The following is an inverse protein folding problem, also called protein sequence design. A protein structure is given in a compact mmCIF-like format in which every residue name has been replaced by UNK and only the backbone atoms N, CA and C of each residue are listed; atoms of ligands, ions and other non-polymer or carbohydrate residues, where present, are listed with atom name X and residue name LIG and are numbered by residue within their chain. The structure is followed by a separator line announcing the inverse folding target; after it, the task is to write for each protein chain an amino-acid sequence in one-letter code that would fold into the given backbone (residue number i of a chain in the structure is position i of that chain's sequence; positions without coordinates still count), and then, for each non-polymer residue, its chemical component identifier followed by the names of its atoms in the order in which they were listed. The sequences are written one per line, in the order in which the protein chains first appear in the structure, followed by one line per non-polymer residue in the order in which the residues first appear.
data_IF_021385589560
#
_entry.id   IF_021385589560
#
_cell.length_a   1.000
_cell.length_b   1.000
_cell.length_c   1.000
_cell.angle_alpha   90.00
_cell.angle_beta   90.00
_cell.angle_gamma   90.00
#
_symmetry.space_group_name_H-M   'P 1'
#
loop_
_entity.id
_entity.type
_entity.pdbx_description
1 polymer ?
#
# COMPACT_ATOMS: atom_id res chain seq x y z
N UNK A 1 8.23 2.36 18.18
CA UNK A 1 7.64 0.60 18.15
C UNK A 1 8.00 0.46 16.80
N UNK A 2 8.38 -1.46 16.52
CA UNK A 2 8.30 -1.47 15.07
C UNK A 2 7.02 -2.21 15.01
N UNK A 3 6.50 -1.79 13.97
CA UNK A 3 4.78 -2.41 13.34
C UNK A 3 5.72 -4.23 13.12
N UNK A 4 4.88 -5.01 13.86
CA UNK A 4 4.35 -6.45 13.78
C UNK A 4 3.66 -6.28 12.93
N UNK A 5 3.91 -7.03 11.72
CA UNK A 5 3.74 -7.69 10.54
C UNK A 5 3.75 -8.97 10.20
N UNK A 6 2.58 -9.81 9.47
CA UNK A 6 2.41 -11.06 9.09
C UNK A 6 1.80 -10.82 7.73
N UNK A 7 2.40 -11.77 7.18
CA UNK A 7 1.91 -11.82 5.66
C UNK A 7 1.42 -13.32 5.38
N UNK A 8 0.72 -13.39 4.75
CA UNK A 8 0.04 -15.05 3.67
C UNK A 8 0.60 -15.27 2.05
N UNK A 9 1.97 -15.85 2.14
CA UNK A 9 2.68 -15.94 1.37
C UNK A 9 2.18 -16.49 -0.19
N UNK A 10 1.04 -17.44 0.16
CA UNK A 10 0.08 -17.72 -1.22
C UNK A 10 -0.65 -16.26 -1.88
N UNK A 11 -0.58 -15.17 -1.29
CA UNK A 11 -0.62 -14.02 -1.96
C UNK A 11 -0.45 -13.67 -3.23
N UNK A 12 1.57 -13.96 -2.88
CA UNK A 12 2.35 -13.38 -4.01
C UNK A 12 2.17 -14.71 -4.99
N UNK A 13 2.44 -15.84 -4.98
CA UNK A 13 1.97 -16.59 -5.36
C UNK A 13 1.19 -16.75 -6.74
N UNK A 14 -0.40 -16.23 -5.92
CA UNK A 14 -1.70 -16.12 -6.35
C UNK A 14 -1.46 -14.95 -7.67
N UNK A 15 -1.06 -14.02 -7.16
CA UNK A 15 -0.97 -12.58 -7.95
C UNK A 15 0.13 -13.04 -9.37
N UNK A 16 1.54 -13.58 -8.65
CA UNK A 16 2.33 -14.06 -9.91
C UNK A 16 1.32 -15.05 -10.96
N UNK A 17 0.73 -15.91 -10.85
CA UNK A 17 -0.13 -16.75 -11.88
C UNK A 17 -1.34 -15.88 -12.09
N UNK A 18 -1.61 -14.79 -11.42
CA UNK A 18 -2.79 -14.65 -12.15
C UNK A 18 -2.17 -13.60 -13.22
N UNK A 19 -1.30 -12.72 -12.97
CA UNK A 19 -0.57 -12.07 -14.05
C UNK A 19 -0.35 -13.00 -15.52
N UNK A 20 0.65 -14.37 -15.03
CA UNK A 20 0.66 -15.24 -15.81
C UNK A 20 -0.67 -15.48 -16.92
N UNK A 21 -1.61 -16.13 -16.41
CA UNK A 21 -2.92 -16.55 -16.91
C UNK A 21 -3.70 -15.60 -17.41
N UNK A 22 -3.70 -14.13 -16.91
CA UNK A 22 -4.36 -13.29 -17.81
C UNK A 22 -3.32 -12.41 -18.68
N UNK A 23 -2.32 -12.66 -18.99
CA UNK A 23 -0.89 -12.49 -19.77
C UNK A 23 -1.37 -13.21 -21.19
N UNK A 24 -1.84 -14.41 -20.81
CA UNK A 24 -1.87 -14.93 -22.13
C UNK A 24 -3.36 -15.15 -23.12
N UNK A 25 -4.22 -14.20 -22.29
CA UNK A 25 -5.17 -14.07 -22.52
C UNK A 25 -5.18 -12.62 -23.68
N UNK A 26 -6.55 -13.09 -24.51
CA UNK A 26 -6.22 -11.74 -25.81
C UNK A 26 -6.91 -10.17 -25.11
N UNK A 27 -5.72 -9.41 -25.65
CA UNK A 27 -6.44 -8.07 -24.49
C UNK A 27 -7.72 -7.27 -24.86
N UNK A 28 -8.31 -7.71 -25.60
CA UNK A 28 -10.06 -7.69 -25.56
C UNK A 28 -10.55 -8.27 -24.36
N UNK A 29 -9.96 -9.29 -23.80
CA UNK A 29 -11.07 -10.18 -22.48
C UNK A 29 -10.54 -9.56 -21.32
N UNK A 30 -9.02 -9.32 -20.96
CA UNK A 30 -8.18 -9.03 -20.27
C UNK A 30 -8.73 -7.90 -19.73
N UNK A 31 -9.51 -6.53 -20.58
CA UNK A 31 -9.49 -4.97 -19.71
C UNK A 31 -11.45 -5.30 -19.00
N UNK A 32 -11.68 -6.49 -19.01
CA UNK A 32 -12.53 -6.64 -18.54
C UNK A 32 -12.66 -6.78 -17.03
N UNK A 33 -11.66 -8.06 -16.58
CA UNK A 33 -11.23 -8.73 -15.23
C UNK A 33 -10.16 -7.56 -14.61
N UNK A 34 -11.09 -7.90 -12.95
CA UNK A 34 -10.70 -7.28 -12.27
C UNK A 34 -9.90 -8.58 -11.31
N UNK A 35 -8.40 -8.23 -11.36
CA UNK A 35 -7.21 -9.26 -10.86
C UNK A 35 -7.88 -9.42 -9.26
N UNK A 36 -8.65 -8.52 -8.41
CA UNK A 36 -8.72 -8.52 -7.05
C UNK A 36 -9.87 -9.73 -6.70
N UNK A 37 -10.73 -10.07 -7.94
CA UNK A 37 -11.93 -10.71 -7.98
C UNK A 37 -11.39 -12.20 -8.07
N UNK A 38 -10.42 -12.53 -8.74
CA UNK A 38 -9.90 -13.74 -9.03
C UNK A 38 -8.72 -13.72 -7.96
N UNK A 39 -8.36 -13.26 -7.38
CA UNK A 39 -7.24 -13.11 -6.30
C UNK A 39 -7.84 -13.82 -5.06
N UNK A 40 -9.52 -13.28 -4.92
CA UNK A 40 -10.23 -13.78 -3.77
C UNK A 40 -10.93 -14.60 -4.10
N UNK A 41 -11.11 -15.24 -5.01
CA UNK A 41 -11.66 -16.20 -5.35
C UNK A 41 -10.76 -17.36 -4.81
N UNK A 42 -9.35 -17.72 -5.63
CA UNK A 42 -8.64 -18.07 -5.56
C UNK A 42 -7.80 -18.26 -4.23
N UNK A 43 -7.62 -17.58 -3.10
CA UNK A 43 -7.09 -17.57 -1.81
C UNK A 43 -8.07 -18.16 -0.98
N UNK A 44 -9.52 -18.27 -1.10
CA UNK A 44 -10.39 -18.47 -0.57
C UNK A 44 -10.98 -20.05 -0.42
N UNK A 45 -9.75 -20.88 -1.41
CA UNK A 45 -10.05 -22.19 -2.02
C UNK A 45 -8.60 -22.82 -1.65
N UNK A 46 -7.82 -21.76 -1.13
CA UNK A 46 -6.30 -22.44 -0.85
C UNK A 46 -5.92 -22.45 0.16
N UNK A 47 -4.88 -23.30 1.29
CA UNK A 47 -4.80 -23.64 2.33
C UNK A 47 -3.66 -22.06 2.34
N UNK A 48 -3.65 -21.13 3.63
CA UNK A 48 -2.82 -20.32 4.02
C UNK A 48 -1.75 -20.35 4.61
N UNK A 49 -0.55 -19.66 3.76
CA UNK A 49 0.59 -19.72 4.24
C UNK A 49 1.10 -18.56 5.29
N UNK A 50 0.87 -18.59 6.61
CA UNK A 50 1.69 -17.62 7.14
C UNK A 50 2.98 -17.05 7.45
N UNK A 51 3.48 -16.23 7.67
CA UNK A 51 4.52 -15.99 7.97
C UNK A 51 5.07 -14.72 9.32
N UNK A 52 5.69 -14.66 9.98
CA UNK A 52 6.01 -13.56 11.18
C UNK A 52 7.06 -13.18 10.97
N UNK A 53 8.39 -13.52 10.04
CA UNK A 53 9.24 -13.78 10.39
C UNK A 53 10.21 -13.97 9.02
N UNK A 54 11.28 -12.92 8.84
CA UNK A 54 11.98 -13.28 7.42
C UNK A 54 12.09 -14.36 7.16
N UNK A 55 13.04 -15.60 8.03
CA UNK A 55 13.54 -17.16 7.70
C UNK A 55 11.98 -17.79 7.09
N UNK A 56 10.79 -17.28 8.09
CA UNK A 56 9.64 -18.16 8.27
C UNK A 56 8.94 -17.42 6.24
N UNK A 57 9.09 -16.52 6.23
CA UNK A 57 8.95 -16.06 4.70
C UNK A 57 9.71 -16.85 3.67
N UNK A 58 10.24 -16.69 3.94
CA UNK A 58 11.21 -17.83 2.59
C UNK A 58 10.75 -19.11 3.02
N UNK A 59 10.82 -19.83 3.99
CA UNK A 59 10.64 -21.30 3.86
C UNK A 59 9.11 -21.28 3.67
N UNK A 60 8.67 -20.59 4.01
CA UNK A 60 6.78 -21.00 3.53
C UNK A 60 6.74 -20.29 1.93
N UNK A 61 7.70 -19.69 1.32
CA UNK A 61 7.91 -19.67 0.11
C UNK A 61 7.97 -20.74 -1.40
N UNK A 62 9.48 -20.89 -0.33
CA UNK A 62 10.14 -22.22 -1.23
C UNK A 62 8.86 -23.37 -0.82
N UNK A 63 8.15 -23.67 -0.06
CA UNK A 63 6.79 -24.65 0.58
C UNK A 63 5.79 -24.48 -0.51
N UNK A 64 5.80 -23.16 -0.85
CA UNK A 64 4.33 -22.78 -1.24
C UNK A 64 4.45 -23.34 -3.21
N UNK A 65 6.00 -22.97 -3.65
CA UNK A 65 5.82 -23.19 -4.60
C UNK A 65 6.56 -24.45 -5.31
N UNK A 66 6.80 -25.50 -4.22
CA UNK A 66 7.12 -27.06 -4.37
C UNK A 66 5.61 -27.97 -4.20
N UNK A 67 5.16 -27.09 -3.28
CA UNK A 67 3.77 -28.06 -2.65
C UNK A 67 2.21 -27.19 -3.13
N UNK A 68 2.47 -26.68 -3.82
CA UNK A 68 0.93 -25.26 -3.89
C UNK A 68 1.10 -25.20 -5.28
N UNK A 69 2.34 -25.26 -6.21
CA UNK A 69 1.89 -24.51 -7.51
C UNK A 69 0.87 -24.97 -7.96
N UNK A 70 0.70 -26.04 -8.59
CA UNK A 70 -0.55 -26.91 -9.29
C UNK A 70 -2.15 -26.18 -8.37
N UNK A 71 -1.94 -26.39 -7.39
CA UNK A 71 -3.34 -26.19 -6.75
C UNK A 71 -3.54 -24.62 -6.86
N UNK A 72 -2.64 -23.95 -7.17
CA UNK A 72 -2.38 -22.58 -7.00
C UNK A 72 -3.31 -21.75 -9.08
N UNK A 73 -2.40 -22.62 -9.40
CA UNK A 73 -2.87 -22.75 -10.99
C UNK A 73 -4.00 -23.22 -11.33
N UNK A 74 -4.30 -23.68 -10.67
CA UNK A 74 -6.21 -24.91 -10.41
C UNK A 74 -6.82 -23.41 -10.38
N UNK A 75 -6.66 -22.94 -8.82
CA UNK A 75 -7.93 -22.03 -8.16
C UNK A 75 -7.80 -20.89 -9.19
N UNK A 76 -6.63 -20.41 -9.54
CA UNK A 76 -6.58 -19.18 -10.22
C UNK A 76 -7.65 -19.35 -11.93
N UNK A 77 -7.12 -20.02 -12.32
CA UNK A 77 -7.95 -20.93 -13.37
C UNK A 77 -9.33 -20.73 -13.47
N UNK A 78 -9.90 -21.40 -12.20
CA UNK A 78 -11.11 -21.52 -11.88
C UNK A 78 -11.54 -20.11 -11.44
N UNK A 79 -10.83 -19.35 -10.84
CA UNK A 79 -11.22 -17.64 -10.78
C UNK A 79 -11.81 -16.94 -11.68
N UNK A 80 -10.91 -16.92 -12.92
CA UNK A 80 -11.11 -16.59 -14.04
C UNK A 80 -12.15 -16.74 -15.10
N UNK A 81 -12.98 -18.42 -14.51
CA UNK A 81 -13.64 -18.66 -15.52
C UNK A 81 -15.17 -18.29 -14.62
N UNK A 82 -14.82 -18.49 -13.66
CA UNK A 82 -16.01 -17.67 -12.30
C UNK A 82 -16.42 -16.23 -12.72
N UNK A 83 -15.42 -15.38 -12.38
CA UNK A 83 -15.30 -14.41 -13.57
C UNK A 83 -15.88 -14.40 -14.31
N UNK A 84 -15.39 -14.50 -15.54
CA UNK A 84 -15.86 -14.61 -16.96
C UNK A 84 -17.87 -14.95 -16.61
N UNK A 85 -17.68 -15.64 -16.43
CA UNK A 85 -19.41 -15.96 -16.18
C UNK A 85 -20.31 -15.43 -15.68
N UNK A 86 -19.96 -14.59 -14.83
CA UNK A 86 -20.80 -13.04 -14.29
C UNK A 86 -19.80 -12.08 -14.79
N UNK A 87 -19.55 -11.39 -16.01
CA UNK A 87 -19.19 -10.18 -16.24
C UNK A 87 -20.26 -8.85 -15.45
N UNK A 88 -21.14 -8.70 -15.13
CA UNK A 88 -22.05 -8.27 -14.26
C UNK A 88 -22.08 -8.09 -13.48
N UNK A 89 -21.54 -8.85 -12.34
CA UNK A 89 -21.81 -8.53 -10.90
C UNK A 89 -21.17 -7.34 -10.37
N UNK A 90 -22.04 -6.26 -10.13
CA UNK A 90 -21.81 -5.22 -9.28
C UNK A 90 -21.22 -5.34 -7.79
N UNK A 91 -19.37 -5.77 -8.08
CA UNK A 91 -19.03 -5.88 -6.62
C UNK A 91 -18.35 -4.35 -6.28
N UNK A 92 -18.95 -4.15 -5.10
CA UNK A 92 -18.31 -2.67 -4.29
C UNK A 92 -16.99 -2.85 -3.70
N UNK A 93 -15.96 -2.12 -4.31
CA UNK A 93 -14.77 -2.53 -3.85
C UNK A 93 -14.66 -2.24 -2.38
N UNK A 94 -13.65 -2.77 -1.51
CA UNK A 94 -13.57 -2.83 0.09
C UNK A 94 -12.40 -1.17 -0.13
N UNK A 95 -12.85 -0.38 0.19
CA UNK A 95 -11.96 0.96 0.67
C UNK A 95 -11.06 0.85 1.80
N UNK A 96 -10.36 0.67 1.75
CA UNK A 96 -8.48 1.23 2.69
C UNK A 96 -8.91 2.51 2.69
N UNK A 97 -8.86 2.53 3.93
CA UNK A 97 -8.62 4.31 4.42
C UNK A 97 -7.00 4.33 4.38
N UNK A 98 -6.69 5.52 3.57
CA UNK A 98 -5.31 5.90 3.84
C UNK A 98 -4.84 6.28 5.48
N UNK A 99 -3.27 5.44 5.13
CA UNK A 99 -2.61 6.02 7.10
C UNK A 99 -2.68 7.82 6.64
N UNK A 100 -3.69 7.77 8.26
CA UNK A 100 -3.71 9.11 8.11
C UNK A 100 -2.06 9.87 8.42
N UNK A 101 -1.38 9.62 9.22
CA UNK A 101 -0.25 10.07 9.27
C UNK A 101 0.61 10.45 8.21
N UNK A 102 0.88 9.69 7.20
CA UNK A 102 1.19 9.54 5.54
C UNK A 102 0.04 10.58 5.20
N UNK A 103 -0.71 11.15 5.00
CA UNK A 103 -1.70 12.06 4.58
C UNK A 103 -1.84 13.42 5.39
N UNK A 104 -1.03 13.37 6.28
CA UNK A 104 -0.68 14.84 7.42
C UNK A 104 0.62 14.66 6.88
N UNK A 105 1.74 13.92 6.97
CA UNK A 105 2.83 14.87 6.53
C UNK A 105 2.78 15.06 4.97
N UNK A 106 1.83 13.84 3.81
CA UNK A 106 1.51 14.94 2.40
C UNK A 106 1.08 16.21 2.35
N UNK A 107 0.11 16.46 3.49
CA UNK A 107 -0.10 17.97 3.98
C UNK A 107 0.89 19.49 3.87
N UNK A 108 1.45 18.47 5.29
CA UNK A 108 2.78 19.66 5.80
C UNK A 108 3.53 19.72 4.60
N UNK A 109 4.04 18.31 3.66
CA UNK A 109 5.00 18.68 2.39
C UNK A 109 4.03 19.60 1.41
N UNK A 110 3.15 19.68 0.78
CA UNK A 110 2.42 20.51 0.29
C UNK A 110 2.21 21.89 0.60
N UNK A 111 2.23 22.03 1.52
CA UNK A 111 2.38 23.59 2.36
C UNK A 111 4.16 24.28 2.61
N UNK A 112 4.88 23.22 2.77
CA UNK A 112 6.37 23.77 2.97
C UNK A 112 6.64 23.76 1.21
N UNK A 113 6.02 22.81 -0.20
CA UNK A 113 7.08 22.45 -1.13
C UNK A 113 6.39 24.00 -1.87
N UNK A 114 5.15 24.57 -0.87
CA UNK A 114 4.20 25.35 -1.82
C UNK A 114 3.08 24.60 -2.95
N UNK A 115 3.52 23.43 -2.61
CA UNK A 115 2.87 22.86 -4.44
C UNK A 115 1.76 22.03 -3.82
N UNK A 116 0.04 22.67 -3.92
CA UNK A 116 -1.07 22.09 -3.42
C UNK A 116 -1.38 20.69 -4.12
N UNK A 117 -1.02 20.57 -5.63
CA UNK A 117 -1.29 19.35 -6.29
C UNK A 117 -0.26 18.79 -5.63
N UNK A 118 0.48 18.12 -4.86
CA UNK A 118 1.90 17.23 -4.70
C UNK A 118 0.56 16.48 -4.14
N UNK A 119 1.06 15.28 -4.85
CA UNK A 119 0.63 13.83 -4.49
C UNK A 119 1.74 12.45 -4.18
N UNK A 120 1.32 11.40 -3.89
CA UNK A 120 2.10 10.55 -4.10
C UNK A 120 3.28 10.34 -5.29
N UNK A 121 2.51 10.13 -6.36
CA UNK A 121 2.97 9.89 -7.62
C UNK A 121 3.68 11.16 -7.90
N UNK A 122 3.76 12.64 -7.88
CA UNK A 122 4.87 13.15 -8.15
C UNK A 122 5.29 14.42 -6.92
N UNK A 123 5.44 12.92 -5.78
CA UNK A 123 6.24 13.67 -4.82
C UNK A 123 7.48 13.38 -4.87
N UNK A 124 8.42 12.24 -5.25
CA UNK A 124 10.18 12.44 -5.59
C UNK A 124 10.43 13.53 -6.80
N UNK A 125 9.89 14.03 -7.78
CA UNK A 125 10.35 14.36 -8.41
C UNK A 125 9.87 16.09 -7.84
N UNK A 126 9.18 16.03 -7.14
CA UNK A 126 8.80 17.32 -6.50
C UNK A 126 9.74 18.08 -5.42
N UNK A 127 10.50 16.93 -4.81
CA UNK A 127 10.97 16.67 -3.34
C UNK A 127 12.89 17.09 -4.31
N UNK A 128 12.84 16.20 -5.11
CA UNK A 128 14.32 16.55 -5.91
C UNK A 128 13.95 17.66 -6.58
N UNK A 129 12.85 18.70 -7.05
CA UNK A 129 13.43 20.00 -7.55
C UNK A 129 13.67 20.77 -6.69
N UNK A 130 12.72 20.75 -5.30
CA UNK A 130 12.92 21.97 -4.72
C UNK A 130 14.14 21.75 -4.02
N UNK A 131 15.21 20.10 -3.79
CA UNK A 131 16.33 20.41 -3.15
C UNK A 131 17.05 20.79 -4.19
N UNK A 132 17.02 20.23 -5.64
CA UNK A 132 18.08 21.48 -6.60
C UNK A 132 17.96 23.12 -6.51
N UNK A 133 16.72 23.23 -6.27
CA UNK A 133 16.69 24.65 -5.93
C UNK A 133 17.08 25.35 -4.97
N UNK A 134 16.99 24.88 -3.86
CA UNK A 134 17.38 24.86 -2.60
C UNK A 134 19.41 25.09 -2.37
N UNK A 135 19.83 24.11 -3.30
CA UNK A 135 21.44 23.99 -3.51
C UNK A 135 21.77 25.08 -4.32
N UNK A 136 21.01 25.56 -5.35
CA UNK A 136 21.89 26.65 -6.48
C UNK A 136 21.04 27.91 -6.26
N UNK A 137 20.02 28.20 -4.30
CA UNK A 137 20.76 29.10 -4.31
C UNK A 137 19.41 30.04 -4.51
N UNK A 138 18.45 29.47 -5.12
CA UNK A 138 17.27 30.00 -5.76
C UNK A 138 16.25 30.04 -5.03
N UNK A 139 16.02 29.77 -3.79
CA UNK A 139 15.39 29.27 -2.69
C UNK A 139 15.64 29.56 -1.54
N UNK A 140 15.94 30.58 -0.76
CA UNK A 140 15.94 31.42 1.03
C UNK A 140 14.88 30.01 1.27
N UNK A 141 15.06 29.45 1.68
CA UNK A 141 14.33 28.51 2.63
C UNK A 141 14.88 29.28 3.93
N UNK A 142 13.16 29.44 5.01
CA UNK A 142 13.18 30.24 5.91
C UNK A 142 12.11 28.84 6.52
N UNK A 143 12.66 27.76 7.61
CA UNK A 143 11.43 27.14 8.10
C UNK A 143 10.92 28.55 8.99
N UNK A 144 9.48 28.38 8.42
CA UNK A 144 8.12 28.85 9.04
C UNK A 144 8.40 28.52 10.49
N UNK A 145 8.35 29.11 11.58
CA UNK A 145 8.72 28.49 12.90
C UNK A 145 7.58 27.57 12.72
N UNK A 146 7.22 26.74 13.09
CA UNK A 146 6.22 25.37 13.40
C UNK A 146 5.58 26.76 14.59
N UNK A 147 4.71 27.39 14.72
CA UNK A 147 4.32 28.18 16.07
C UNK A 147 4.28 27.41 17.15
N UNK A 148 5.46 28.42 18.17
CA UNK A 148 5.70 27.96 19.32
C UNK A 148 3.62 27.56 19.91
N UNK A 149 3.56 26.41 20.40
CA UNK A 149 2.27 26.37 21.19
C UNK A 149 2.48 27.79 22.56
N UNK A 150 1.60 28.29 22.37
CA UNK A 150 2.18 29.47 23.70
C UNK A 150 1.29 28.53 24.51
N UNK A 151 2.64 28.10 25.47
CA UNK A 151 2.01 27.75 27.32
C UNK A 151 2.79 25.93 27.41
N UNK A 152 3.26 25.68 27.49
CA UNK A 152 4.24 24.90 28.34
C UNK A 152 3.16 23.50 27.92
N UNK A 153 3.52 22.63 27.67
CA UNK A 153 2.70 21.36 27.41
C UNK A 153 4.18 20.07 27.85
N UNK A 154 3.87 19.81 29.03
CA UNK A 154 4.30 18.58 29.45
C UNK A 154 3.84 17.45 28.49
N UNK A 155 4.90 16.69 27.80
CA UNK A 155 5.07 15.80 26.82
C UNK A 155 4.89 14.52 27.23
N UNK A 156 5.29 14.52 29.07
CA UNK A 156 4.99 12.79 29.65
C UNK A 156 3.46 12.32 30.08
N UNK A 157 2.88 13.44 30.14
CA UNK A 157 1.50 13.42 31.21
C UNK A 157 0.12 14.08 30.24
N UNK A 158 0.57 14.64 28.78
CA UNK A 158 -0.79 15.12 28.33
C UNK A 158 -1.72 16.35 29.36
N UNK A 159 -1.20 16.38 29.98
CA UNK A 159 -2.36 18.01 30.64
C UNK A 159 -1.86 19.08 31.16
N UNK A 160 -2.55 20.50 30.51
CA UNK A 160 -1.73 21.50 30.97
C UNK A 160 -1.57 21.86 32.58
N UNK A 161 -0.54 22.10 32.89
CA UNK A 161 -0.46 22.64 34.13
C UNK A 161 -1.43 24.23 34.39
N UNK A 162 -1.95 24.69 35.12
CA UNK A 162 -2.60 25.88 35.27
C UNK A 162 -1.81 26.54 36.38
N UNK A 163 -1.04 27.72 36.25
CA UNK A 163 0.07 28.32 37.01
C UNK A 163 -1.44 29.41 37.28
N UNK A 164 -1.09 29.13 38.85
CA UNK A 164 -2.21 30.16 39.75
C UNK A 164 -1.45 31.04 40.01
N UNK A 165 -1.85 32.36 39.50
CA UNK A 165 -0.94 33.54 40.59
C UNK A 165 -0.99 33.69 41.96
#
# INVERSE_FOLDING_TARGET
MAKRAWINVMELLVAEEIERQLGQLAARKASFFKPEEVMTYALNRLAPLYASSARGLEMQESRARQEFAEPVRVAVRQGIAAVERDPLRHSTPIEIPEDENAQRALRVLQSILQNPSLDWDNLPTAVETALNDASQGKVSWRPRSLGRPGGDFDLSTGRRIRSRS
#
